data_IF_646231233713
#
_entry.id   IF_646231233713
#
_cell.length_a   1.000
_cell.length_b   1.000
_cell.length_c   1.000
_cell.angle_alpha   90.00
_cell.angle_beta   90.00
_cell.angle_gamma   90.00
#
_symmetry.space_group_name_H-M   'P 1'
#
loop_
_entity.id
_entity.type
_entity.pdbx_description
1 polymer ?
#
# COMPACT_ATOMS: atom_id res chain seq x y z
N UNK A 1 8.97 -1.68 19.67
CA UNK A 1 8.66 0.06 18.76
C UNK A 1 7.28 -0.16 19.80
N UNK A 2 6.95 0.95 20.45
CA UNK A 2 5.25 1.12 21.07
C UNK A 2 5.12 2.27 20.81
N UNK A 3 4.88 2.76 19.12
CA UNK A 3 4.40 3.80 18.96
C UNK A 3 2.90 3.03 18.36
N UNK A 4 1.82 3.70 19.03
CA UNK A 4 0.19 3.88 18.42
C UNK A 4 -0.17 4.12 17.21
N UNK A 5 -0.80 2.89 16.04
CA UNK A 5 -1.07 3.59 15.28
C UNK A 5 -2.40 3.96 14.80
N UNK A 6 -2.45 4.07 13.65
CA UNK A 6 -4.08 4.96 13.87
C UNK A 6 -5.35 4.03 13.84
N UNK A 7 -6.96 4.48 13.51
CA UNK A 7 -7.77 3.82 13.89
C UNK A 7 -7.89 2.61 12.62
N UNK A 8 -7.41 2.11 11.64
CA UNK A 8 -7.26 1.52 11.03
C UNK A 8 -6.79 0.15 11.66
N UNK A 9 -6.01 0.44 12.75
CA UNK A 9 -5.30 -0.63 13.50
C UNK A 9 -5.76 -0.54 14.58
N UNK A 10 -6.81 -0.03 15.45
CA UNK A 10 -7.65 -0.25 16.38
C UNK A 10 -6.96 0.41 17.57
N UNK A 11 -5.80 1.58 16.96
CA UNK A 11 -4.96 2.35 17.90
C UNK A 11 -3.91 1.28 18.61
N UNK A 12 -3.99 0.26 18.10
CA UNK A 12 -2.28 -0.66 18.79
C UNK A 12 -1.47 0.23 18.42
N UNK A 13 -0.45 -0.45 18.76
CA UNK A 13 0.99 -0.48 19.08
C UNK A 13 1.52 -1.30 17.88
N UNK A 14 2.67 -0.97 17.24
CA UNK A 14 3.79 -1.42 15.90
C UNK A 14 3.89 -2.63 16.45
N UNK A 15 4.62 -2.91 17.93
CA UNK A 15 4.63 -4.37 18.81
C UNK A 15 3.41 -4.69 18.91
N UNK A 16 2.41 -4.69 19.29
CA UNK A 16 1.23 -5.54 19.49
C UNK A 16 0.56 -5.81 17.84
N UNK A 17 0.57 -5.26 16.96
CA UNK A 17 0.17 -5.71 15.37
C UNK A 17 0.82 -7.15 15.43
N UNK A 18 2.15 -6.66 15.27
CA UNK A 18 3.58 -7.48 15.00
C UNK A 18 3.16 -9.00 15.81
N UNK A 19 3.17 -8.90 16.92
CA UNK A 19 2.85 -9.62 17.77
C UNK A 19 1.28 -11.14 17.48
N UNK A 20 1.01 -9.96 17.21
CA UNK A 20 -0.94 -10.91 16.49
C UNK A 20 -0.82 -11.33 15.52
N UNK A 21 0.16 -11.40 14.88
CA UNK A 21 0.39 -12.78 13.85
C UNK A 21 1.03 -11.19 12.86
N UNK A 22 1.79 -11.70 12.21
CA UNK A 22 2.39 -10.83 10.63
C UNK A 22 3.36 -11.95 9.97
N UNK A 23 2.66 -12.50 8.43
CA UNK A 23 3.46 -12.85 7.41
C UNK A 23 4.72 -11.77 6.55
N UNK A 24 6.17 -12.29 6.98
CA UNK A 24 7.10 -11.72 6.58
C UNK A 24 7.61 -11.95 5.06
N UNK A 25 8.16 -11.07 3.95
CA UNK A 25 9.10 -11.16 2.54
C UNK A 25 7.82 -12.11 1.62
N UNK A 26 6.49 -11.78 1.77
CA UNK A 26 5.51 -12.30 1.22
C UNK A 26 6.18 -11.91 -0.69
N UNK A 27 6.63 -13.08 -0.92
CA UNK A 27 6.75 -12.34 -2.86
C UNK A 27 5.71 -12.81 -3.79
N UNK A 28 5.75 -12.10 -4.68
CA UNK A 28 4.49 -12.37 -5.86
C UNK A 28 5.30 -12.08 -7.26
N UNK A 29 4.62 -12.25 -8.57
CA UNK A 29 4.96 -12.30 -9.88
C UNK A 29 3.56 -12.32 -10.10
N UNK A 30 3.77 -11.29 -10.66
CA UNK A 30 2.38 -11.04 -11.90
C UNK A 30 2.87 -10.78 -13.29
N UNK A 31 2.36 -12.09 -14.20
CA UNK A 31 2.62 -12.44 -15.98
C UNK A 31 1.59 -10.94 -16.18
N UNK A 32 2.09 -10.15 -17.15
CA UNK A 32 1.93 -8.93 -17.80
C UNK A 32 1.09 -8.91 -18.98
N UNK A 33 0.75 -10.57 -19.32
CA UNK A 33 0.62 -10.84 -20.47
C UNK A 33 1.09 -10.31 -21.85
N UNK A 34 0.80 -10.63 -23.01
CA UNK A 34 1.41 -10.56 -24.25
C UNK A 34 0.93 -8.90 -24.97
N UNK A 35 -0.38 -8.43 -24.29
CA UNK A 35 -0.76 -7.12 -24.15
C UNK A 35 0.08 -5.85 -23.70
N UNK A 36 1.07 -5.96 -23.11
CA UNK A 36 1.70 -4.94 -22.40
C UNK A 36 2.78 -5.37 -23.33
N UNK A 37 3.66 -6.25 -23.91
CA UNK A 37 4.67 -6.26 -25.25
C UNK A 37 4.17 -5.64 -26.93
N UNK A 38 3.17 -5.23 -26.48
CA UNK A 38 3.10 -4.35 -28.30
C UNK A 38 3.24 -2.60 -27.85
N UNK A 39 2.91 -2.58 -26.28
CA UNK A 39 2.42 -1.07 -26.39
C UNK A 39 4.11 -0.11 -25.08
N UNK A 40 4.42 -1.21 -25.59
CA UNK A 40 6.05 -0.26 -24.26
C UNK A 40 5.90 0.54 -22.94
N UNK A 41 5.11 0.04 -22.47
CA UNK A 41 5.00 0.79 -20.73
C UNK A 41 4.14 2.59 -20.93
N UNK A 42 3.57 2.36 -22.23
CA UNK A 42 2.40 4.02 -22.14
C UNK A 42 1.21 3.23 -21.90
N UNK A 43 0.91 2.34 -22.05
CA UNK A 43 -0.72 2.62 -22.52
C UNK A 43 -0.72 2.06 -20.83
N UNK A 44 -0.01 0.73 -20.50
CA UNK A 44 -0.17 0.76 -18.91
C UNK A 44 -0.67 1.96 -18.06
N UNK A 45 0.47 2.72 -18.25
CA UNK A 45 0.33 3.54 -17.41
C UNK A 45 -0.74 4.62 -17.67
N UNK A 46 -1.26 4.95 -18.85
CA UNK A 46 -2.52 5.50 -19.11
C UNK A 46 -3.63 4.95 -18.55
N UNK A 47 -3.39 4.06 -18.62
CA UNK A 47 -4.71 2.60 -17.80
C UNK A 47 -4.78 3.01 -16.16
N UNK A 48 -3.52 3.10 -15.36
CA UNK A 48 -2.81 3.36 -14.70
C UNK A 48 -3.83 4.81 -13.90
N UNK A 49 -3.51 5.96 -14.51
CA UNK A 49 -3.44 7.48 -14.44
C UNK A 49 -5.10 7.03 -14.77
N UNK A 50 -6.08 6.29 -15.43
CA UNK A 50 -7.69 6.42 -15.94
C UNK A 50 -7.99 5.94 -14.68
N UNK A 51 -7.45 4.85 -13.83
CA UNK A 51 -7.98 4.50 -12.37
C UNK A 51 -8.13 5.93 -11.31
N UNK A 52 -7.41 6.47 -11.25
CA UNK A 52 -7.29 7.90 -10.44
C UNK A 52 -9.07 8.60 -10.16
N UNK A 53 -9.70 8.11 -11.18
CA UNK A 53 -11.15 8.55 -10.77
C UNK A 53 -12.31 7.20 -10.29
N UNK A 54 -11.72 6.07 -10.12
CA UNK A 54 -11.91 5.60 -9.16
C UNK A 54 -11.70 5.70 -7.74
N UNK A 55 -10.34 7.10 -6.77
CA UNK A 55 -10.59 7.32 -5.81
C UNK A 55 -11.14 8.21 -5.70
N UNK A 56 -11.26 8.83 -4.09
CA UNK A 56 -12.21 9.45 -3.82
C UNK A 56 -12.05 10.85 -4.06
N UNK A 57 -12.67 11.89 -4.25
CA UNK A 57 -12.29 13.34 -4.45
C UNK A 57 -11.21 13.43 -3.16
N UNK A 58 -11.47 13.21 -2.26
CA UNK A 58 -10.28 13.47 -0.82
C UNK A 58 -8.75 12.57 -0.54
N UNK A 59 -8.95 11.37 -1.49
CA UNK A 59 -8.00 10.54 -1.66
C UNK A 59 -6.69 11.34 -1.56
N UNK A 60 -5.72 10.95 -0.70
CA UNK A 60 -4.36 11.76 -0.46
C UNK A 60 -3.71 11.63 -1.95
N UNK A 61 -3.88 10.61 -2.56
CA UNK A 61 -2.96 9.74 -3.45
C UNK A 61 -3.46 10.14 -5.08
N UNK A 62 -4.90 10.34 -5.28
CA UNK A 62 -5.38 10.66 -6.51
C UNK A 62 -4.64 11.67 -7.29
N UNK A 63 -4.36 12.65 -6.81
CA UNK A 63 -3.69 13.66 -7.95
C UNK A 63 -2.08 13.24 -8.01
N UNK A 64 -1.84 12.30 -7.48
CA UNK A 64 -0.31 11.37 -7.83
C UNK A 64 -0.77 10.46 -8.94
N UNK A 65 -1.66 9.64 -8.90
CA UNK A 65 -2.37 8.49 -10.20
C UNK A 65 -2.86 9.32 -11.30
N UNK A 66 -3.49 10.45 -10.99
CA UNK A 66 -3.74 11.12 -12.41
C UNK A 66 -2.67 11.67 -13.04
N UNK A 67 -1.54 11.90 -12.34
CA UNK A 67 -0.06 12.51 -12.97
C UNK A 67 1.04 11.43 -13.22
N UNK A 68 0.39 10.21 -13.31
CA UNK A 68 1.37 8.87 -13.09
C UNK A 68 2.10 9.04 -14.58
N UNK A 69 3.78 8.44 -15.03
CA UNK A 69 4.04 8.96 -16.28
C UNK A 69 4.83 7.99 -16.49
N UNK A 70 5.82 8.58 -17.55
CA UNK A 70 7.15 7.65 -17.72
C UNK A 70 8.16 7.51 -16.46
N UNK A 71 8.96 6.22 -16.09
CA UNK A 71 9.81 6.77 -15.04
C UNK A 71 9.68 6.50 -14.13
N UNK A 72 8.20 6.48 -13.42
CA UNK A 72 7.37 6.23 -11.81
C UNK A 72 7.36 4.90 -11.65
N UNK A 73 7.44 3.91 -13.11
CA UNK A 73 7.58 2.32 -12.45
C UNK A 73 9.01 2.10 -12.29
N UNK A 74 9.32 1.83 -10.59
CA UNK A 74 10.71 1.49 -10.19
C UNK A 74 10.80 -0.29 -10.14
N UNK A 75 9.67 -0.67 -10.26
CA UNK A 75 9.62 -2.75 -10.57
C UNK A 75 10.35 -3.04 -11.84
N UNK A 76 11.52 -4.28 -11.01
CA UNK A 76 11.85 -4.93 -12.48
C UNK A 76 11.25 -5.49 -13.27
N UNK A 77 10.47 -5.09 -14.14
CA UNK A 77 9.66 -5.65 -15.28
C UNK A 77 10.68 -5.98 -16.30
N UNK A 78 10.99 -7.29 -16.07
CA UNK A 78 11.40 -9.09 -16.39
C UNK A 78 10.73 -9.78 -17.36
N UNK A 79 11.07 -9.28 -18.55
CA UNK A 79 10.48 -10.35 -19.65
C UNK A 79 9.11 -10.82 -19.86
N UNK A 80 8.28 -8.93 -19.12
CA UNK A 80 6.48 -9.10 -19.38
C UNK A 80 6.52 -9.37 -17.87
N UNK A 81 7.24 -9.69 -16.97
CA UNK A 81 6.44 -10.23 -15.50
C UNK A 81 6.93 -9.16 -14.48
N UNK A 82 5.87 -8.74 -13.41
CA UNK A 82 6.40 -8.03 -12.75
C UNK A 82 6.77 -8.59 -11.42
N UNK A 83 7.64 -8.57 -10.60
CA UNK A 83 7.72 -9.33 -9.24
C UNK A 83 8.13 -8.32 -8.21
N UNK A 84 8.16 -8.86 -7.19
CA UNK A 84 8.62 -8.06 -5.98
C UNK A 84 8.35 -8.83 -4.84
N UNK A 85 8.66 -8.04 -3.34
CA UNK A 85 8.15 -8.96 -1.91
C UNK A 85 7.74 -7.51 -0.79
N UNK A 86 6.67 -8.22 -0.61
CA UNK A 86 6.03 -7.46 0.81
C UNK A 86 6.87 -7.50 1.77
N UNK A 87 7.68 -6.81 2.65
CA UNK A 87 8.32 -6.75 3.83
C UNK A 87 7.59 -7.13 4.74
N UNK A 88 6.32 -6.76 5.18
CA UNK A 88 5.34 -7.08 6.22
C UNK A 88 3.73 -7.24 5.68
N UNK A 89 2.98 -8.26 5.44
CA UNK A 89 1.77 -8.42 6.14
C UNK A 89 1.29 -8.98 7.47
N UNK A 90 0.32 -7.51 7.94
CA UNK A 90 0.23 -8.01 9.63
C UNK A 90 -1.93 -7.93 9.44
N UNK A 91 -2.34 -8.49 10.55
CA UNK A 91 -3.61 -8.45 10.64
C UNK A 91 -4.61 -7.90 11.63
N UNK A 92 -5.28 -7.75 11.68
CA UNK A 92 -6.23 -6.88 13.17
C UNK A 92 -7.67 -7.46 12.45
N UNK A 93 -8.49 -7.52 13.79
CA UNK A 93 -10.19 -7.43 13.83
C UNK A 93 -10.34 -6.66 13.64
N UNK A 94 -11.33 -6.30 12.90
CA UNK A 94 -12.46 -5.17 12.40
C UNK A 94 -13.42 -5.22 13.80
N UNK A 95 -14.67 -4.02 13.89
CA UNK A 95 -15.24 -3.94 14.49
C UNK A 95 -16.74 -5.41 14.81
N UNK A 96 -16.62 -5.83 13.47
CA UNK A 96 -17.15 -6.99 13.41
C UNK A 96 -16.56 -8.35 12.97
N UNK A 97 -15.47 -8.38 13.55
CA UNK A 97 -14.80 -9.10 14.16
C UNK A 97 -14.29 -9.93 13.06
N UNK A 98 -14.22 -9.66 11.66
CA UNK A 98 -13.52 -10.36 10.28
C UNK A 98 -11.95 -9.47 10.85
N UNK A 99 -11.17 -11.11 10.04
CA UNK A 99 -9.76 -10.12 10.12
C UNK A 99 -9.49 -9.41 9.19
N UNK A 100 -8.65 -8.03 9.37
CA UNK A 100 -8.67 -7.21 7.77
C UNK A 100 -6.74 -7.41 7.72
N UNK A 101 -6.75 -7.52 6.94
CA UNK A 101 -4.69 -7.30 6.36
C UNK A 101 -4.27 -6.00 5.99
N UNK A 102 -3.32 -6.18 6.23
CA UNK A 102 -2.57 -4.68 5.63
C UNK A 102 -0.63 -5.01 5.48
N UNK A 103 -0.88 -4.33 4.42
CA UNK A 103 0.80 -4.09 3.72
C UNK A 103 1.53 -3.15 4.34
N UNK A 104 2.69 -3.56 4.89
CA UNK A 104 3.42 -2.68 5.62
C UNK A 104 4.73 -2.67 5.20
N UNK A 105 5.25 -1.27 5.43
CA UNK A 105 6.87 -0.89 4.34
C UNK A 105 7.61 -0.20 5.24
N UNK A 106 8.99 -0.42 5.70
CA UNK A 106 10.13 -0.09 6.86
C UNK A 106 10.63 1.28 5.91
N UNK A 107 10.56 2.24 6.34
CA UNK A 107 11.54 3.38 5.42
C UNK A 107 12.40 3.53 6.54
N UNK A 108 13.59 4.02 6.13
CA UNK A 108 14.37 4.30 7.09
C UNK A 108 15.87 5.89 6.28
N UNK A 109 14.65 6.18 5.47
CA UNK A 109 15.16 7.35 4.68
C UNK A 109 15.41 8.37 6.15
N UNK A 110 16.86 9.36 5.48
CA UNK A 110 16.82 10.45 6.44
C UNK A 110 16.44 11.65 6.22
N UNK A 111 16.11 12.33 6.88
CA UNK A 111 15.07 13.38 6.61
C UNK A 111 15.45 14.79 7.81
N UNK A 112 15.17 15.77 7.75
CA UNK A 112 15.56 16.35 8.45
C UNK A 112 14.53 16.42 9.98
N UNK A 113 14.60 17.16 10.74
CA UNK A 113 13.78 17.09 11.80
C UNK A 113 12.21 18.16 11.36
N UNK A 114 10.91 17.69 11.54
CA UNK A 114 9.77 18.32 11.09
C UNK A 114 9.88 17.55 9.80
N UNK A 115 9.98 16.98 9.06
CA UNK A 115 9.85 16.14 7.64
C UNK A 115 9.17 14.89 7.57
N UNK A 116 8.95 14.33 9.19
CA UNK A 116 7.98 13.20 9.63
C UNK A 116 6.56 13.32 10.21
N UNK A 117 6.10 14.82 10.14
CA UNK A 117 4.96 15.54 10.12
C UNK A 117 4.22 14.79 8.97
N UNK A 118 2.68 14.44 9.11
CA UNK A 118 2.10 13.85 8.67
C UNK A 118 1.85 14.72 7.13
N UNK A 119 1.87 15.15 6.63
CA UNK A 119 1.95 16.37 5.48
C UNK A 119 3.63 15.76 4.95
N UNK A 120 4.42 16.01 5.54
CA UNK A 120 5.75 15.69 4.84
C UNK A 120 6.00 14.61 4.82
N UNK A 121 5.58 13.38 5.35
CA UNK A 121 5.48 12.51 5.37
C UNK A 121 4.81 11.72 3.73
N UNK A 122 3.48 12.53 3.29
CA UNK A 122 2.31 12.80 2.33
C UNK A 122 3.21 12.49 1.06
N UNK A 123 4.15 13.72 1.32
CA UNK A 123 5.14 14.91 0.17
C UNK A 123 6.46 13.90 0.17
N UNK A 124 6.69 12.68 0.82
CA UNK A 124 8.02 11.73 1.00
C UNK A 124 7.42 10.49 0.33
N UNK A 125 6.19 10.33 0.49
CA UNK A 125 5.37 9.12 -0.56
C UNK A 125 5.33 9.37 -1.97
N UNK A 126 5.23 10.70 -1.64
CA UNK A 126 4.86 11.12 -3.52
C UNK A 126 6.27 11.11 -4.00
N UNK A 127 7.13 11.55 -3.50
CA UNK A 127 8.72 11.96 -3.96
C UNK A 127 9.02 10.18 -3.81
N UNK A 128 8.78 9.25 -3.17
CA UNK A 128 9.21 8.01 -3.43
C UNK A 128 8.48 7.49 -4.28
N UNK A 129 7.86 7.54 -4.91
CA UNK A 129 6.80 6.89 -5.76
C UNK A 129 6.10 5.43 -4.98
N UNK A 130 6.41 5.69 -3.60
CA UNK A 130 5.38 4.84 -2.56
C UNK A 130 4.46 5.17 -2.50
N UNK A 131 3.32 5.41 -3.18
CA UNK A 131 2.00 4.88 -3.40
C UNK A 131 1.60 4.00 -4.70
N UNK A 132 2.23 3.71 -5.89
CA UNK A 132 2.45 2.67 -6.62
C UNK A 132 2.65 1.87 -6.33
N UNK A 133 3.91 1.90 -5.49
CA UNK A 133 3.89 0.69 -4.71
C UNK A 133 2.98 -0.15 -3.99
N UNK A 134 2.65 0.91 -2.84
CA UNK A 134 1.17 0.43 -2.19
C UNK A 134 0.94 -0.28 -2.89
N UNK A 135 -0.13 0.48 -3.98
CA UNK A 135 -0.98 -0.60 -4.76
C UNK A 135 -0.56 -1.72 -6.14
N UNK A 136 0.64 -1.31 -6.34
CA UNK A 136 1.07 -2.99 -6.46
C UNK A 136 0.59 -4.42 -5.38
N UNK A 137 1.40 -3.77 -4.35
CA UNK A 137 1.77 -4.65 -3.08
C UNK A 137 0.17 -5.00 -2.86
N UNK A 138 -1.10 -3.80 -2.55
CA UNK A 138 -2.17 -4.25 -2.44
C UNK A 138 -2.91 -5.46 -3.31
N UNK A 139 -2.35 -5.22 -4.85
CA UNK A 139 -2.96 -6.26 -5.69
C UNK A 139 -2.55 -7.98 -5.31
N UNK A 140 -0.75 -7.54 -5.01
CA UNK A 140 -0.40 -9.25 -4.19
C UNK A 140 -0.96 -9.20 -3.34
N UNK A 141 -1.35 -8.68 -2.17
CA UNK A 141 -1.62 -9.46 -1.31
C UNK A 141 -3.58 -9.56 -1.64
N UNK A 142 -4.42 -8.99 -2.57
CA UNK A 142 -5.46 -9.18 -2.76
C UNK A 142 -5.74 -10.30 -3.19
N UNK A 143 -4.49 -10.75 -4.24
CA UNK A 143 -4.41 -12.31 -5.08
C UNK A 143 -4.36 -13.27 -4.33
N UNK A 144 -2.89 -12.91 -3.25
CA UNK A 144 -2.88 -14.26 -2.26
C UNK A 144 -3.96 -14.28 -0.87
N UNK A 145 -4.54 -13.44 -0.45
CA UNK A 145 -6.12 -13.37 0.36
C UNK A 145 -7.12 -14.38 -0.52
N UNK A 146 -7.21 -13.81 -1.47
CA UNK A 146 -8.14 -15.18 -2.18
C UNK A 146 -8.41 -16.02 -2.60
N UNK A 147 -6.74 -16.42 -2.93
CA UNK A 147 -6.21 -17.92 -3.14
C UNK A 147 -5.87 -18.34 -1.56
N UNK A 148 -5.93 -17.75 -0.35
CA UNK A 148 -5.89 -18.90 0.87
C UNK A 148 -7.21 -18.31 1.52
N UNK A 149 -8.32 -17.70 1.33
CA UNK A 149 -9.51 -17.88 1.91
C UNK A 149 -10.60 -17.86 1.52
N UNK A 150 -10.58 -18.41 0.01
CA UNK A 150 -11.25 -18.95 -1.57
C UNK A 150 -12.41 -17.91 -1.34
N UNK A 151 -13.55 -19.00 -1.65
CA UNK A 151 -14.90 -18.28 -1.83
C UNK A 151 -15.68 -16.89 -0.93
N UNK A 152 -15.16 -17.37 0.89
CA UNK A 152 -15.48 -16.14 1.91
C UNK A 152 -14.47 -14.77 1.81
N UNK A 153 -13.41 -14.63 0.59
CA UNK A 153 -12.50 -13.60 0.60
C UNK A 153 -13.61 -12.53 -0.13
N UNK A 154 -14.00 -11.61 0.64
CA UNK A 154 -14.83 -9.88 0.21
C UNK A 154 -13.39 -9.02 0.58
N UNK A 155 -12.67 -8.16 -0.29
CA UNK A 155 -11.90 -7.14 -0.32
C UNK A 155 -12.60 -6.08 0.48
N UNK A 156 -13.71 -5.58 0.58
CA UNK A 156 -14.21 -4.58 1.78
C UNK A 156 -14.10 -5.03 3.37
N UNK A 157 -14.08 -6.32 3.17
CA UNK A 157 -13.72 -6.91 4.69
C UNK A 157 -12.48 -7.25 5.04
N UNK A 158 -11.69 -7.62 4.14
CA UNK A 158 -10.49 -8.07 4.48
C UNK A 158 -9.29 -7.40 4.34
N UNK A 159 -9.18 -6.24 3.03
CA UNK A 159 -7.70 -5.82 2.62
C UNK A 159 -8.12 -3.84 3.65
N UNK A 160 -7.22 -4.25 4.18
CA UNK A 160 -6.91 -3.22 5.34
C UNK A 160 -6.46 -2.04 4.60
N UNK A 161 -5.91 -2.03 3.32
CA UNK A 161 -4.26 -1.31 3.00
C UNK A 161 -3.25 -1.06 2.93
N UNK A 162 -2.57 -0.05 3.36
CA UNK A 162 -1.06 -0.39 3.35
C UNK A 162 -0.77 0.77 4.36
N UNK A 163 0.33 0.36 4.71
CA UNK A 163 0.95 1.70 6.14
C UNK A 163 2.13 1.53 6.16
N UNK A 164 2.85 2.72 5.53
CA UNK A 164 4.35 3.03 5.28
C UNK A 164 5.12 3.38 6.77
N UNK A 165 5.86 3.15 7.26
CA UNK A 165 6.48 3.14 8.57
C UNK A 165 8.04 4.23 8.51
N UNK A 166 8.02 4.79 8.16
CA UNK A 166 9.38 5.67 8.43
C UNK A 166 10.06 6.16 9.84
N UNK A 167 10.88 4.93 10.34
CA UNK A 167 11.40 4.78 11.40
C UNK A 167 12.00 5.92 12.31
N UNK A 168 12.79 6.84 11.31
CA UNK A 168 13.24 7.82 12.03
C UNK A 168 12.06 8.91 12.57
N UNK A 169 11.24 9.02 11.95
CA UNK A 169 9.65 9.84 12.80
C UNK A 169 8.94 9.34 14.17
N UNK A 170 9.28 7.69 14.04
CA UNK A 170 8.34 6.94 15.28
C UNK A 170 9.66 6.97 16.53
N UNK A 171 8.80 7.66 17.29
CA UNK A 171 9.61 8.04 19.19
C UNK A 171 8.52 7.32 19.92
N UNK A 172 8.37 6.08 19.88
CA UNK A 172 7.49 5.08 20.48
C UNK A 172 6.56 5.36 21.25
N UNK A 173 6.15 5.65 21.97
CA UNK A 173 4.57 5.78 22.98
C UNK A 173 4.58 7.40 22.99
N UNK A 174 5.59 8.57 22.90
CA UNK A 174 5.69 9.98 22.98
C UNK A 174 5.56 10.17 21.44
N UNK A 175 5.15 9.69 20.41
CA UNK A 175 5.33 9.65 18.91
C UNK A 175 3.92 10.98 18.74
N UNK A 176 4.38 12.02 18.41
CA UNK A 176 3.08 13.20 18.25
C UNK A 176 1.85 12.46 17.47
N UNK A 177 1.01 13.22 18.01
CA UNK A 177 -0.19 12.82 17.26
C UNK A 177 -0.85 14.56 17.22
N UNK A 178 -0.46 14.39 15.28
CA UNK A 178 -1.32 15.80 14.56
C UNK A 178 -2.71 15.36 13.72
N UNK A 179 -3.54 16.33 14.34
CA UNK A 179 -4.78 16.19 14.07
C UNK A 179 -5.16 13.98 13.46
N UNK A 180 -4.77 13.56 14.41
CA UNK A 180 -5.37 12.28 14.17
C UNK A 180 -4.03 11.08 13.73
N UNK A 181 -3.72 11.67 12.94
CA UNK A 181 -2.22 11.06 12.20
C UNK A 181 -0.93 11.46 13.06
N UNK A 182 -0.09 9.85 12.99
CA UNK A 182 1.15 9.99 14.12
C UNK A 182 2.38 10.27 12.83
N UNK A 183 3.36 11.19 13.36
CA UNK A 183 4.47 11.07 13.01
C UNK A 183 5.24 9.88 12.40
N UNK A 184 5.67 10.10 11.13
CA UNK A 184 6.55 9.14 10.66
C UNK A 184 5.15 7.96 10.01
N UNK A 185 3.98 7.55 10.13
CA UNK A 185 2.89 7.14 9.66
C UNK A 185 2.01 7.57 8.38
N UNK A 186 2.19 6.90 7.52
CA UNK A 186 1.49 7.13 6.42
C UNK A 186 0.26 5.81 6.13
N UNK A 187 -0.67 5.67 6.31
CA UNK A 187 -1.89 4.96 6.04
C UNK A 187 -2.54 4.85 5.08
N UNK A 188 -2.90 4.39 4.02
CA UNK A 188 -3.94 4.76 3.15
C UNK A 188 -4.33 3.38 2.45
N UNK A 189 -5.73 3.71 2.31
CA UNK A 189 -7.09 2.87 2.23
C UNK A 189 -7.66 3.02 0.49
N UNK A 190 -7.10 2.37 -0.33
CA UNK A 190 -7.91 2.87 -1.84
C UNK A 190 -9.28 2.02 -1.70
N UNK A 191 -10.08 2.28 -2.89
CA UNK A 191 -11.21 1.79 -2.92
C UNK A 191 -11.16 0.46 -3.44
N UNK A 192 -11.68 -0.72 -3.47
CA UNK A 192 -12.02 -1.85 -4.17
C UNK A 192 -11.97 -1.57 -5.28
N UNK A 193 -12.46 -0.89 -6.13
CA UNK A 193 -12.29 -0.84 -7.79
C UNK A 193 -11.52 -0.31 -7.85
N UNK A 194 -11.12 0.58 -7.63
CA UNK A 194 -9.03 0.99 -7.81
C UNK A 194 -8.64 -0.31 -7.94
N UNK A 195 -8.31 -1.18 -6.63
CA UNK A 195 -7.46 -2.05 -6.45
C UNK A 195 -8.21 -3.07 -8.03
N UNK A 196 -9.20 -3.63 -8.06
CA UNK A 196 -9.43 -4.41 -9.11
C UNK A 196 -9.25 -3.98 -10.38
N UNK A 197 -9.30 -2.56 -10.75
CA UNK A 197 -9.20 -2.57 -11.60
C UNK A 197 -7.80 -2.42 -12.10
N UNK A 198 -6.82 -2.12 -11.36
CA UNK A 198 -5.42 -2.34 -11.20
C UNK A 198 -4.78 -3.53 -11.43
N UNK A 199 -5.60 -4.18 -10.66
CA UNK A 199 -5.13 -5.89 -10.74
C UNK A 199 -5.59 -6.89 -12.20
N UNK A 200 -6.43 -6.21 -12.82
CA UNK A 200 -6.89 -6.58 -14.28
C UNK A 200 -6.02 -6.13 -14.95
N UNK A 201 -5.23 -4.19 -15.29
CA UNK A 201 -4.41 -3.97 -15.42
C UNK A 201 -3.03 -4.83 -15.20
N UNK A 202 -2.69 -5.52 -14.33
CA UNK A 202 -1.63 -6.44 -14.06
C UNK A 202 -1.87 -7.92 -14.51
N UNK A 203 -3.08 -8.21 -15.65
CA UNK A 203 -2.65 -9.12 -16.34
C UNK A 203 -4.22 -10.08 -15.69
N UNK A 204 -4.79 -9.89 -14.39
CA UNK A 204 -5.71 -10.38 -13.71
C UNK A 204 -5.76 -11.65 -12.73
N UNK A 205 -6.39 -12.18 -12.15
CA UNK A 205 -6.35 -13.45 -11.58
C UNK A 205 -7.84 -13.84 -11.58
#
# INVERSE_FOLDING_TARGET
MRTPLDAGFNYRSIAEVIADGSLRELDFSFNLGSSSRATGGSADLSGIAALSDQLAADDPFRSYFARIGPGMLSADVVSGYLSGSIDLVVRTASDSGAMRYFVVDYKTNRQRQGDYEPGAVKALMEHGNYPLQAAIYLVALQRYLRLRIGDTYDPDLHLGGASYWFMRGLLGADTPLNNGERNGVCSWTPSTAFIDGLDNLLGGQ
#
